data_IF_425747517196
#
_entry.id   IF_425747517196
#
_cell.length_a   1.000
_cell.length_b   1.000
_cell.length_c   1.000
_cell.angle_alpha   90.00
_cell.angle_beta   90.00
_cell.angle_gamma   90.00
#
_symmetry.space_group_name_H-M   'P 1'
#
loop_
_entity.id
_entity.type
_entity.pdbx_description
1 polymer ?
#
# COMPACT_ATOMS: atom_id res chain seq x y z
N UNK A 1 10.01 -13.65 -8.37
CA UNK A 1 11.06 -12.87 -7.58
C UNK A 1 11.69 -12.50 -9.65
N UNK A 2 11.68 -13.47 -10.34
CA UNK A 2 12.23 -12.89 -11.68
C UNK A 2 11.61 -11.22 -12.52
N UNK A 3 10.26 -11.27 -12.45
CA UNK A 3 9.94 -9.83 -12.76
C UNK A 3 10.63 -8.29 -12.08
N UNK A 4 10.78 -8.74 -10.62
CA UNK A 4 11.28 -8.05 -9.37
C UNK A 4 12.84 -7.73 -10.29
N UNK A 5 13.21 -8.78 -10.03
CA UNK A 5 14.77 -8.45 -10.63
C UNK A 5 15.28 -8.04 -11.86
N UNK A 6 14.13 -8.10 -12.68
CA UNK A 6 14.54 -7.63 -14.17
C UNK A 6 13.78 -6.11 -14.27
N UNK A 7 12.89 -5.79 -13.70
CA UNK A 7 12.07 -4.32 -14.04
C UNK A 7 12.76 -3.41 -12.68
N UNK A 8 13.18 -4.24 -11.75
CA UNK A 8 14.12 -3.20 -10.31
C UNK A 8 12.86 -2.25 -10.24
N UNK A 9 11.89 -2.71 -9.50
CA UNK A 9 10.46 -1.32 -9.58
C UNK A 9 10.70 -0.64 -7.93
N UNK A 10 10.80 -0.04 -7.79
CA UNK A 10 10.76 0.90 -6.09
C UNK A 10 9.21 1.08 -5.30
N UNK A 11 8.27 0.66 -6.26
CA UNK A 11 6.60 0.16 -5.87
C UNK A 11 6.77 -0.63 -6.50
N UNK A 12 6.13 -1.46 -5.09
CA UNK A 12 5.25 -3.52 -5.67
C UNK A 12 3.95 -2.94 -4.98
N UNK A 13 2.93 -3.49 -5.73
CA UNK A 13 1.44 -2.96 -5.78
C UNK A 13 0.64 -4.50 -5.65
N UNK A 14 -0.27 -4.99 -5.10
CA UNK A 14 -0.61 -6.52 -4.94
C UNK A 14 -2.22 -5.74 -4.95
N UNK A 15 -3.22 -6.36 -6.56
CA UNK A 15 -4.49 -5.91 -6.31
C UNK A 15 -5.06 -7.14 -7.00
N UNK A 16 -4.84 -8.56 -6.32
CA UNK A 16 -4.96 -9.66 -7.43
C UNK A 16 -5.72 -10.71 -6.64
N UNK A 17 -6.38 -10.30 -5.27
CA UNK A 17 -6.92 -11.34 -4.53
C UNK A 17 -6.36 -12.44 -4.33
N UNK A 18 -5.00 -13.30 -4.41
CA UNK A 18 -4.49 -14.02 -4.96
C UNK A 18 -3.92 -14.50 -3.45
N UNK A 19 -3.67 -13.74 -2.94
CA UNK A 19 -3.17 -13.79 -1.31
C UNK A 19 -1.85 -14.23 -1.21
N UNK A 20 -0.89 -13.89 -0.31
CA UNK A 20 -0.03 -14.44 -0.05
C UNK A 20 1.35 -14.47 -1.47
N UNK A 21 1.06 -13.81 -2.11
CA UNK A 21 2.28 -13.43 -3.72
C UNK A 21 3.64 -13.05 -3.02
N UNK A 22 3.21 -11.94 -2.17
CA UNK A 22 4.67 -11.62 -1.69
C UNK A 22 5.33 -12.13 -0.52
N UNK A 23 6.14 -13.03 -1.27
CA UNK A 23 6.49 -14.30 -0.18
C UNK A 23 8.12 -13.67 0.17
N UNK A 24 8.82 -14.27 0.85
CA UNK A 24 10.32 -13.48 1.57
C UNK A 24 11.22 -12.99 0.50
N UNK A 25 11.33 -14.52 -0.30
CA UNK A 25 12.32 -14.14 -2.14
C UNK A 25 11.70 -12.65 -2.74
N UNK A 26 10.07 -12.51 -2.42
CA UNK A 26 10.21 -10.97 -3.19
C UNK A 26 10.10 -9.82 -2.39
N UNK A 27 9.87 -9.95 -0.93
CA UNK A 27 10.27 -8.75 -0.49
C UNK A 27 11.63 -8.65 -0.35
N UNK A 28 12.70 -9.91 0.24
CA UNK A 28 13.77 -9.32 0.45
C UNK A 28 14.53 -8.61 -0.67
N UNK A 29 14.27 -9.20 -1.99
CA UNK A 29 14.64 -8.55 -2.99
C UNK A 29 14.10 -7.11 -3.35
N UNK A 30 12.90 -6.64 -2.75
CA UNK A 30 12.58 -5.34 -3.25
C UNK A 30 13.07 -4.24 -2.30
N UNK A 31 13.85 -5.11 -1.08
CA UNK A 31 15.03 -4.52 -0.41
C UNK A 31 15.98 -4.50 0.06
N UNK A 32 16.77 -5.42 -0.86
CA UNK A 32 18.22 -5.17 -1.95
C UNK A 32 18.00 -3.86 -2.97
N UNK A 33 17.27 -4.15 -4.00
CA UNK A 33 17.02 -3.25 -5.25
C UNK A 33 16.88 -1.36 -4.56
N UNK A 34 15.99 -1.20 -3.68
CA UNK A 34 15.69 -0.14 -2.84
C UNK A 34 16.00 -0.19 -1.18
N UNK A 35 16.65 1.48 -1.36
CA UNK A 35 17.17 1.63 0.35
C UNK A 35 15.54 1.50 0.97
N UNK A 36 14.88 2.08 0.58
CA UNK A 36 13.48 2.29 0.74
C UNK A 36 12.24 1.66 0.51
N UNK A 37 11.95 0.42 0.22
CA UNK A 37 10.52 -0.25 -1.18
C UNK A 37 9.41 0.36 -0.55
N UNK A 38 8.71 0.38 -1.41
CA UNK A 38 7.16 0.80 -1.23
C UNK A 38 6.48 -0.12 -1.58
N UNK A 39 5.27 -1.14 -0.31
CA UNK A 39 5.02 -2.66 -0.76
C UNK A 39 3.35 -2.05 -0.35
N UNK A 40 2.66 -2.41 -1.63
CA UNK A 40 1.37 -2.37 -1.18
C UNK A 40 0.55 -3.29 -1.24
N UNK A 41 0.15 -3.57 -0.65
CA UNK A 41 -0.96 -5.23 -0.27
C UNK A 41 -2.08 -4.83 -0.04
N UNK A 42 -2.91 -4.47 -0.85
CA UNK A 42 -4.23 -3.92 -1.60
C UNK A 42 -5.51 -4.60 -1.38
N UNK A 43 -5.28 -6.45 -1.79
CA UNK A 43 -6.05 -7.65 -1.68
C UNK A 43 -6.83 -7.42 -0.37
N UNK A 44 -8.28 -7.52 -0.18
CA UNK A 44 -9.39 -7.72 1.16
C UNK A 44 -9.84 -8.78 0.96
N UNK A 45 -10.64 -9.38 1.80
CA UNK A 45 -9.90 -9.36 3.43
C UNK A 45 -8.60 -9.50 3.76
N UNK A 46 -7.98 -9.02 4.99
CA UNK A 46 -6.87 -9.27 5.19
C UNK A 46 -5.98 -10.68 4.78
N UNK A 47 -6.94 -11.76 5.13
CA UNK A 47 -6.57 -13.49 4.00
C UNK A 47 -6.19 -13.42 2.90
N UNK A 48 -6.73 -12.42 1.82
CA UNK A 48 -6.33 -12.09 0.65
C UNK A 48 -5.60 -11.06 0.78
N UNK A 49 -4.44 -10.18 1.55
CA UNK A 49 -3.03 -9.60 1.32
C UNK A 49 -2.16 -10.23 0.90
N UNK A 50 -1.74 -9.58 -0.45
CA UNK A 50 -0.34 -10.36 -0.48
C UNK A 50 1.17 -10.47 -0.27
N UNK A 51 0.88 -9.78 0.88
CA UNK A 51 2.04 -10.11 2.44
C UNK A 51 0.62 -9.59 3.39
N UNK A 52 1.51 -9.67 4.70
CA UNK A 52 1.20 -8.98 6.18
C UNK A 52 2.16 -8.37 6.29
N UNK A 53 2.01 -6.99 7.10
CA UNK A 53 2.74 -5.67 7.59
C UNK A 53 3.60 -6.28 8.56
N UNK A 54 3.64 -7.32 9.35
CA UNK A 54 4.90 -7.93 9.69
C UNK A 54 5.74 -8.75 9.28
N UNK A 55 5.59 -9.61 7.90
CA UNK A 55 6.27 -10.06 6.68
C UNK A 55 6.73 -8.96 5.75
N UNK A 56 6.28 -7.88 5.65
CA UNK A 56 6.89 -6.63 4.58
C UNK A 56 8.04 -5.90 5.92
N UNK A 57 7.59 -5.67 7.29
CA UNK A 57 8.79 -5.08 7.90
C UNK A 57 10.11 -5.78 8.11
N UNK A 58 9.50 -7.44 8.53
CA UNK A 58 10.51 -7.99 8.88
C UNK A 58 11.91 -8.50 7.74
N UNK A 59 10.97 -8.78 6.17
CA UNK A 59 11.97 -8.88 5.18
C UNK A 59 12.63 -7.98 4.39
N UNK A 60 12.28 -6.60 4.91
CA UNK A 60 12.96 -5.37 4.18
C UNK A 60 13.72 -4.32 5.72
N UNK A 61 13.97 -5.10 6.66
CA UNK A 61 14.59 -4.68 8.27
C UNK A 61 14.12 -3.07 8.51
N UNK A 62 12.68 -3.55 8.12
CA UNK A 62 11.87 -2.21 8.80
C UNK A 62 11.94 -0.55 7.77
N UNK A 63 12.75 -1.24 6.34
CA UNK A 63 12.75 0.00 5.72
C UNK A 63 11.73 0.42 4.89
N UNK A 64 10.97 -0.74 4.62
CA UNK A 64 9.48 -0.53 3.60
C UNK A 64 8.62 0.56 4.03
N UNK A 65 8.23 1.50 2.80
CA UNK A 65 6.97 2.40 3.12
C UNK A 65 5.72 0.85 2.95
N UNK A 66 4.80 0.36 4.06
CA UNK A 66 4.08 -0.34 3.64
C UNK A 66 2.50 0.16 4.10
N UNK A 67 1.48 0.10 3.06
CA UNK A 67 0.17 0.35 3.09
C UNK A 67 -0.73 -1.19 3.07
N UNK A 68 -1.77 -0.97 3.13
CA UNK A 68 -2.51 -2.39 2.82
C UNK A 68 -4.35 -2.01 2.12
N UNK A 69 -5.03 -2.76 1.88
CA UNK A 69 -6.62 -2.67 1.61
C UNK A 69 -6.83 -2.85 2.97
N UNK A 70 -6.90 -3.79 3.72
CA UNK A 70 -7.49 -4.44 5.05
C UNK A 70 -6.86 -4.09 6.15
N UNK A 71 -7.14 -3.37 7.72
CA UNK A 71 -6.62 -2.61 8.48
C UNK A 71 -5.19 -4.13 9.12
N UNK A 72 -4.17 -3.46 9.53
CA UNK A 72 -3.31 -4.65 10.27
C UNK A 72 -3.27 -3.88 11.36
N UNK A 73 -2.72 -4.57 12.62
CA UNK A 73 -2.63 -3.97 13.87
C UNK A 73 -1.03 -3.24 13.65
N UNK A 74 -0.89 -3.12 14.62
CA UNK A 74 0.56 -2.12 14.81
C UNK A 74 1.99 -3.78 15.05
N UNK A 75 2.80 -3.36 14.42
CA UNK A 75 3.96 -4.21 14.49
C UNK A 75 5.06 -3.92 14.97
N UNK A 76 5.54 -4.25 16.45
CA UNK A 76 7.05 -4.25 16.69
C UNK A 76 8.14 -5.10 16.21
N UNK A 77 9.19 -4.08 15.81
CA UNK A 77 10.47 -4.63 15.13
C UNK A 77 11.51 -3.87 15.20
N UNK A 78 12.65 -4.55 15.64
CA UNK A 78 13.49 -4.04 16.54
C UNK A 78 13.72 -2.91 17.37
N UNK A 79 12.90 -2.99 18.19
CA UNK A 79 12.04 -1.91 19.18
C UNK A 79 11.62 -0.59 18.42
N UNK A 80 11.20 -0.78 17.59
CA UNK A 80 10.47 0.37 17.12
C UNK A 80 9.07 -0.42 16.58
N UNK A 81 8.28 0.71 16.69
CA UNK A 81 6.55 0.33 16.67
C UNK A 81 6.13 0.71 15.63
N UNK A 82 5.86 0.35 14.44
CA UNK A 82 5.32 0.43 13.11
C UNK A 82 3.71 0.40 13.22
N UNK A 83 2.97 1.27 12.58
CA UNK A 83 1.63 1.33 12.23
C UNK A 83 1.04 1.49 11.10
N UNK A 84 0.48 0.39 10.16
CA UNK A 84 0.78 0.02 8.76
C UNK A 84 -0.74 0.87 8.65
N UNK A 85 -0.46 2.10 7.28
CA UNK A 85 -1.44 2.31 6.74
C UNK A 85 -2.46 1.81 5.92
N UNK A 86 -3.41 2.12 6.37
CA UNK A 86 -4.51 1.90 5.07
C UNK A 86 -5.26 2.37 4.21
N UNK A 87 -4.57 2.39 2.83
CA UNK A 87 -5.38 2.79 1.68
C UNK A 87 -7.30 2.62 1.77
N UNK A 88 -7.48 3.60 2.23
CA UNK A 88 -9.30 3.87 2.49
C UNK A 88 -9.80 4.95 1.80
N UNK A 89 -10.49 4.72 0.83
CA UNK A 89 -11.40 5.41 -0.37
C UNK A 89 -12.44 6.64 0.71
N UNK A 90 -12.58 6.04 1.73
CA UNK A 90 -13.25 7.28 3.05
C UNK A 90 -12.17 8.68 3.46
N UNK A 91 -10.64 8.16 2.99
CA UNK A 91 -9.76 9.50 2.89
C UNK A 91 -10.25 10.68 1.44
N UNK A 92 -11.11 10.16 0.89
CA UNK A 92 -11.34 10.54 -0.42
C UNK A 92 -12.69 10.95 -0.88
N UNK A 93 -13.62 10.13 -0.74
CA UNK A 93 -14.66 10.24 -1.38
C UNK A 93 -15.57 11.29 -0.17
N UNK A 94 -15.29 11.52 0.78
CA UNK A 94 -16.12 12.50 1.52
C UNK A 94 -15.75 14.26 1.07
N UNK A 95 -14.76 14.49 0.53
CA UNK A 95 -14.55 15.83 -0.01
C UNK A 95 -14.85 15.80 -0.59
N UNK A 96 -14.22 14.64 -1.74
CA UNK A 96 -15.05 15.58 -3.17
C UNK A 96 -16.49 15.11 -2.84
N UNK A 97 -17.30 14.55 -2.37
CA UNK A 97 -18.44 14.57 -2.00
C UNK A 97 -19.15 16.23 -1.57
N UNK A 98 -18.65 16.96 -0.66
CA UNK A 98 -18.80 17.89 -0.12
C UNK A 98 -18.39 19.04 -1.65
N UNK A 99 -17.12 19.11 -2.06
CA UNK A 99 -16.89 19.74 -2.97
C UNK A 99 -18.04 19.95 -3.86
N UNK A 100 -18.55 18.94 -4.61
CA UNK A 100 -18.91 18.47 -5.68
C UNK A 100 -20.61 19.32 -5.35
N UNK A 101 -21.06 18.78 -3.97
CA UNK A 101 -22.13 19.60 -3.10
C UNK A 101 -22.52 21.47 -3.22
N UNK A 102 -21.15 21.58 -2.64
CA UNK A 102 -20.88 23.00 -2.11
C UNK A 102 -20.77 23.84 -3.55
N UNK A 103 -19.74 23.49 -4.60
CA UNK A 103 -19.93 24.27 -6.09
C UNK A 103 -20.85 24.13 -6.29
N UNK A 104 -22.03 22.86 -6.87
CA UNK A 104 -23.36 22.36 -7.64
C UNK A 104 -22.40 22.52 -8.45
N UNK A 105 -20.99 21.58 -8.19
CA UNK A 105 -19.80 20.70 -9.82
C UNK A 105 -21.44 19.94 -11.09
N UNK A 106 -21.07 19.72 -11.86
CA UNK A 106 -22.32 19.39 -12.48
C UNK A 106 -21.55 17.87 -13.33
N UNK A 107 -20.33 17.89 -13.31
CA UNK A 107 -19.32 16.66 -13.24
C UNK A 107 -18.64 16.79 -12.52
N UNK A 108 -17.45 15.39 -12.03
CA UNK A 108 -16.60 14.98 -11.21
C UNK A 108 -15.98 14.65 -12.24
N UNK A 109 -14.46 15.31 -12.70
CA UNK A 109 -13.63 15.21 -13.58
C UNK A 109 -12.09 14.33 -12.85
N UNK A 110 -11.61 13.71 -13.37
CA UNK A 110 -10.36 12.97 -12.91
C UNK A 110 -9.19 13.94 -11.96
N UNK A 111 -9.14 15.17 -12.81
CA UNK A 111 -8.42 16.31 -11.78
C UNK A 111 -9.05 16.29 -10.11
N UNK A 112 -10.51 16.47 -10.27
CA UNK A 112 -10.81 16.24 -8.37
C UNK A 112 -10.65 15.37 -7.86
N UNK A 113 -10.11 14.17 -8.64
CA UNK A 113 -9.70 13.43 -7.63
C UNK A 113 -8.23 13.40 -7.54
N UNK A 114 -7.37 14.14 -8.35
CA UNK A 114 -6.15 14.15 -7.90
C UNK A 114 -5.80 15.33 -7.34
N UNK A 115 -6.13 16.39 -7.29
CA UNK A 115 -6.41 17.21 -6.03
C UNK A 115 -6.59 16.48 -4.92
N UNK A 116 -8.17 15.56 -4.67
CA UNK A 116 -8.05 15.46 -3.64
C UNK A 116 -6.95 14.65 -2.67
N UNK A 117 -6.04 13.84 -3.64
CA UNK A 117 -5.12 13.02 -3.22
C UNK A 117 -3.74 13.56 -2.94
N UNK A 118 -3.37 14.42 -3.35
CA UNK A 118 -2.47 15.39 -3.03
C UNK A 118 -2.47 15.95 -1.83
#
# INVERSE_FOLDING_TARGET
AGVVDHVKPSILMGVSGGGRLFHEGVLKKMAQINERPVIFALSNPTSRAECTAEEAYRETDGRCIFASGSPFKPVVYKDKTFHPGQGNNAYIFPAVALATVACAARHVEEDMFLIAAQ
#
